data_IF_290114828042
#
_entry.id   IF_290114828042
#
_cell.length_a   1.000
_cell.length_b   1.000
_cell.length_c   1.000
_cell.angle_alpha   90.00
_cell.angle_beta   90.00
_cell.angle_gamma   90.00
#
_symmetry.space_group_name_H-M   'P 1'
#
loop_
_entity.id
_entity.type
_entity.pdbx_description
1 polymer ?
#
# COMPACT_ATOMS: atom_id res chain seq x y z
N UNK A 1 18.28 8.74 3.24
CA UNK A 1 19.22 10.22 3.56
C UNK A 1 17.89 10.51 4.91
N UNK A 2 18.60 10.87 6.14
CA UNK A 2 17.59 11.38 6.80
C UNK A 2 16.18 12.41 7.12
N UNK A 3 15.93 12.29 5.73
CA UNK A 3 14.39 13.20 6.29
C UNK A 3 13.61 13.00 7.93
N UNK A 4 14.38 12.13 8.38
CA UNK A 4 12.92 11.44 9.39
C UNK A 4 13.73 12.10 10.85
N UNK A 5 15.25 11.86 10.79
CA UNK A 5 15.59 12.57 12.27
C UNK A 5 15.25 14.04 13.03
N UNK A 6 15.14 14.79 12.44
CA UNK A 6 14.84 15.76 12.32
C UNK A 6 13.29 16.17 12.12
N UNK A 7 12.61 15.72 12.06
CA UNK A 7 11.12 15.72 12.13
C UNK A 7 10.69 14.70 13.60
N UNK A 8 11.12 13.98 13.35
CA UNK A 8 11.44 12.75 14.66
C UNK A 8 11.40 13.92 16.44
N UNK A 9 12.20 14.57 15.89
CA UNK A 9 12.47 15.39 17.33
C UNK A 9 12.12 16.94 17.52
N UNK A 10 11.71 16.65 16.30
CA UNK A 10 10.65 18.51 16.33
C UNK A 10 9.49 18.41 17.16
N UNK A 11 9.55 19.43 18.47
CA UNK A 11 8.92 19.98 19.27
C UNK A 11 7.58 20.81 19.30
N UNK A 12 7.80 21.26 17.53
CA UNK A 12 6.77 21.94 16.54
C UNK A 12 5.83 21.17 15.61
N UNK A 13 5.47 19.55 16.33
CA UNK A 13 4.29 19.27 14.96
C UNK A 13 3.14 19.80 14.87
N UNK A 14 2.59 19.47 13.81
CA UNK A 14 1.19 19.49 13.62
C UNK A 14 0.18 18.94 15.22
N UNK A 15 -0.59 18.90 15.20
CA UNK A 15 -1.61 18.90 15.95
C UNK A 15 -2.17 16.67 15.30
N UNK A 16 -2.15 15.93 15.43
CA UNK A 16 -2.66 14.65 15.44
C UNK A 16 -3.88 15.64 14.43
N UNK A 17 -4.13 14.64 13.29
CA UNK A 17 -5.11 15.13 11.99
C UNK A 17 -4.77 16.60 11.49
N UNK A 18 -4.31 17.62 11.45
CA UNK A 18 -4.10 18.95 10.99
C UNK A 18 -3.39 19.30 10.29
N UNK A 19 -2.05 18.26 9.73
CA UNK A 19 -1.12 18.27 8.60
C UNK A 19 -1.12 16.57 8.07
N UNK A 20 -0.78 17.08 6.78
CA UNK A 20 0.14 15.34 6.12
C UNK A 20 1.05 15.44 5.99
N UNK A 21 1.97 14.50 6.22
CA UNK A 21 3.09 14.11 6.06
C UNK A 21 3.43 13.44 5.66
N UNK A 22 3.88 13.00 4.59
CA UNK A 22 4.52 11.32 4.26
C UNK A 22 5.86 11.05 4.69
N UNK A 23 5.82 10.17 5.53
CA UNK A 23 6.83 9.61 6.42
C UNK A 23 7.04 8.22 6.79
N UNK A 24 8.27 7.91 5.97
CA UNK A 24 8.85 6.45 5.96
C UNK A 24 8.93 5.26 7.53
N UNK A 25 9.32 6.64 8.21
CA UNK A 25 9.76 6.14 9.38
C UNK A 25 8.91 6.09 10.88
N UNK A 26 7.79 6.42 10.39
CA UNK A 26 6.32 6.31 11.12
C UNK A 26 5.72 4.86 10.42
N UNK A 27 5.82 4.50 9.24
CA UNK A 27 5.12 3.65 8.92
C UNK A 27 6.37 2.34 9.31
N UNK A 28 7.55 2.30 9.29
CA UNK A 28 8.23 1.52 9.98
C UNK A 28 7.84 1.31 12.01
N UNK A 29 8.06 2.18 12.38
CA UNK A 29 7.27 2.10 13.67
C UNK A 29 5.62 1.63 13.84
N UNK A 30 5.14 1.86 12.94
CA UNK A 30 3.88 1.37 12.30
C UNK A 30 3.94 -0.61 12.32
N UNK A 31 4.64 -1.12 11.90
CA UNK A 31 5.42 -2.07 11.17
C UNK A 31 5.67 -2.76 12.32
N UNK A 32 6.65 -2.38 13.27
CA UNK A 32 6.83 -2.54 14.66
C UNK A 32 5.81 -2.85 15.79
N UNK A 33 4.98 -1.64 15.62
CA UNK A 33 4.09 -1.93 16.92
C UNK A 33 3.00 -3.27 16.39
N UNK A 34 2.69 -3.79 14.90
CA UNK A 34 1.83 -4.04 14.34
C UNK A 34 2.63 -5.49 14.94
N UNK A 35 3.86 -6.03 14.90
CA UNK A 35 4.75 -7.15 14.90
C UNK A 35 4.46 -7.41 16.58
N UNK A 36 4.76 -6.41 17.35
CA UNK A 36 4.21 -6.71 18.52
C UNK A 36 2.97 -7.09 19.08
N UNK A 37 1.81 -6.38 17.98
CA UNK A 37 0.58 -6.61 18.70
C UNK A 37 0.30 -8.30 18.25
N UNK A 38 0.66 -8.97 16.94
CA UNK A 38 0.25 -10.10 16.24
C UNK A 38 1.24 -11.25 17.07
N UNK A 39 2.36 -10.55 17.73
CA UNK A 39 3.37 -11.32 18.29
C UNK A 39 3.86 -12.65 17.59
N UNK A 40 4.03 -12.71 15.99
CA UNK A 40 4.45 -13.18 15.02
C UNK A 40 5.07 -12.12 13.51
N UNK A 41 6.10 -12.77 13.18
CA UNK A 41 6.48 -12.13 11.76
C UNK A 41 5.46 -11.54 11.13
N UNK A 42 5.07 -10.38 10.18
CA UNK A 42 3.84 -9.76 9.82
C UNK A 42 4.33 -10.32 8.06
N UNK A 43 5.16 -10.76 7.52
CA UNK A 43 5.03 -11.66 6.40
C UNK A 43 4.40 -13.53 6.61
N UNK A 44 4.76 -13.45 7.83
CA UNK A 44 3.65 -14.84 8.03
C UNK A 44 2.16 -14.32 8.41
N UNK A 45 2.02 -13.76 8.91
CA UNK A 45 0.73 -13.13 8.84
C UNK A 45 -0.05 -12.58 7.60
N UNK A 46 0.85 -12.06 6.65
CA UNK A 46 0.37 -11.56 5.44
C UNK A 46 0.18 -13.23 4.55
N UNK A 47 1.22 -13.72 4.38
CA UNK A 47 1.05 -14.84 3.74
C UNK A 47 0.11 -15.77 4.43
N UNK A 48 -0.59 -16.29 5.64
CA UNK A 48 -1.89 -16.94 5.97
C UNK A 48 -2.84 -16.30 5.64
N UNK A 49 -2.90 -15.21 6.08
CA UNK A 49 -4.61 -14.26 5.66
C UNK A 49 -5.13 -13.87 4.14
N UNK A 50 -3.98 -12.87 3.53
CA UNK A 50 -3.86 -12.84 2.57
C UNK A 50 -3.49 -13.57 1.09
N UNK A 51 -2.24 -13.45 1.35
CA UNK A 51 -1.08 -14.42 0.35
C UNK A 51 -1.52 -15.58 -0.09
N UNK A 52 -2.22 -16.36 0.47
CA UNK A 52 -2.50 -17.93 0.23
C UNK A 52 -3.89 -18.30 0.24
N UNK A 53 -4.47 -17.72 0.77
CA UNK A 53 -5.99 -17.43 -0.17
C UNK A 53 -6.43 -16.96 -1.03
N UNK A 54 -5.89 -15.88 -1.98
CA UNK A 54 -5.90 -14.95 -2.60
C UNK A 54 -5.20 -15.87 -4.11
N UNK A 55 -4.42 -16.59 -3.82
CA UNK A 55 -3.27 -17.76 -4.49
C UNK A 55 -2.29 -17.45 -4.80
N UNK A 56 -1.87 -16.09 -3.95
CA UNK A 56 -0.57 -15.93 -4.43
C UNK A 56 0.77 -16.53 -4.58
N UNK A 57 1.50 -16.29 -5.31
CA UNK A 57 2.92 -17.09 -5.47
C UNK A 57 3.98 -17.22 -4.47
N UNK A 58 4.73 -18.39 -4.33
CA UNK A 58 5.92 -18.39 -3.12
C UNK A 58 7.12 -17.66 -3.44
N UNK A 59 6.90 -16.65 -4.48
CA UNK A 59 8.51 -16.25 -4.95
C UNK A 59 8.31 -14.13 -4.44
N UNK A 60 7.34 -14.09 -3.59
CA UNK A 60 7.07 -12.75 -3.06
C UNK A 60 8.15 -12.60 -2.08
N UNK A 61 8.27 -11.38 -1.44
CA UNK A 61 9.29 -11.23 -0.10
C UNK A 61 9.36 -9.88 0.63
N UNK A 62 9.28 -10.23 1.90
CA UNK A 62 8.93 -8.91 2.59
C UNK A 62 10.08 -8.26 3.73
N UNK A 63 11.20 -7.75 3.83
CA UNK A 63 12.33 -7.61 4.32
C UNK A 63 12.08 -6.16 5.43
N UNK A 64 12.71 -6.14 6.15
CA UNK A 64 13.14 -5.06 7.18
C UNK A 64 14.60 -4.91 6.68
N UNK A 65 15.11 -3.45 7.56
CA UNK A 65 16.27 -3.73 7.31
C UNK A 65 17.35 -4.27 8.31
N UNK A 66 18.57 -4.29 7.98
CA UNK A 66 19.43 -5.00 8.38
C UNK A 66 19.63 -4.73 10.13
N UNK A 67 19.60 -3.81 10.69
CA UNK A 67 18.96 -2.92 11.92
C UNK A 67 17.97 -3.41 12.62
N UNK A 68 17.18 -4.18 11.80
CA UNK A 68 15.18 -4.17 12.48
C UNK A 68 15.32 -5.22 12.93
N UNK A 69 16.04 -6.20 13.45
CA UNK A 69 15.82 -7.07 14.40
C UNK A 69 15.79 -6.92 15.91
N UNK A 70 14.74 -7.76 16.18
CA UNK A 70 13.96 -7.87 17.83
C UNK A 70 13.99 -8.63 18.21
N UNK A 71 14.32 -8.83 19.72
CA UNK A 71 14.38 -9.81 20.77
C UNK A 71 12.68 -10.17 20.62
N UNK A 72 11.72 -11.17 20.53
CA UNK A 72 10.48 -11.61 21.03
C UNK A 72 10.26 -12.93 21.30
N UNK A 73 10.03 -12.76 22.27
CA UNK A 73 9.79 -14.59 23.16
C UNK A 73 11.06 -15.45 22.95
N UNK A 74 11.77 -14.83 23.46
CA UNK A 74 13.19 -15.63 23.09
C UNK A 74 13.40 -15.84 21.61
N UNK A 75 13.30 -15.61 20.65
CA UNK A 75 13.67 -15.26 19.02
C UNK A 75 13.66 -14.01 18.87
N UNK A 76 14.94 -14.40 17.85
CA UNK A 76 15.04 -12.94 16.47
C UNK A 76 14.23 -12.57 15.72
N UNK A 77 13.47 -11.61 15.69
CA UNK A 77 12.64 -11.54 14.69
C UNK A 77 12.93 -10.36 13.89
N UNK A 78 13.22 -10.10 12.92
CA UNK A 78 12.85 -9.02 12.18
C UNK A 78 11.61 -8.02 11.87
N UNK A 79 11.65 -7.15 11.99
CA UNK A 79 10.82 -5.90 11.74
C UNK A 79 10.77 -5.76 10.67
N UNK A 80 9.79 -5.81 9.08
CA UNK A 80 10.09 -5.44 8.71
C UNK A 80 9.34 -4.13 8.15
N UNK A 81 10.08 -3.67 7.16
CA UNK A 81 9.68 -2.06 6.19
C UNK A 81 8.53 -1.73 5.89
N UNK A 82 7.96 -1.01 6.33
CA UNK A 82 6.58 0.05 5.74
C UNK A 82 6.61 0.55 4.45
N UNK A 83 7.98 1.25 4.52
CA UNK A 83 8.45 2.59 4.05
C UNK A 83 9.42 1.99 2.76
N UNK A 84 9.92 2.72 2.00
CA UNK A 84 10.99 2.44 0.95
C UNK A 84 12.21 2.97 1.24
N UNK A 85 13.17 2.80 2.14
CA UNK A 85 14.49 3.11 2.29
C UNK A 85 15.09 1.81 1.09
N UNK A 86 16.39 1.74 0.83
CA UNK A 86 17.59 0.80 0.59
C UNK A 86 17.39 -0.60 1.59
N UNK A 87 17.40 -1.57 0.98
CA UNK A 87 17.39 -2.94 1.76
C UNK A 87 16.27 -3.41 2.36
N UNK A 88 14.91 -2.62 2.11
CA UNK A 88 13.73 -3.04 2.89
C UNK A 88 12.72 -3.10 1.98
N UNK A 89 11.54 -3.71 2.46
CA UNK A 89 10.32 -3.73 1.72
C UNK A 89 9.86 -5.33 0.97
N UNK A 90 8.64 -4.68 0.21
CA UNK A 90 8.21 -5.78 -0.56
C UNK A 90 8.94 -6.22 -2.01
N UNK A 91 9.15 -7.37 -2.25
CA UNK A 91 9.74 -7.67 -3.72
C UNK A 91 8.61 -8.74 -4.17
N UNK A 92 7.55 -8.67 -4.93
CA UNK A 92 6.10 -9.19 -5.74
C UNK A 92 6.35 -8.98 -7.25
N UNK A 93 5.68 -10.24 -7.59
CA UNK A 93 5.78 -10.18 -8.70
C UNK A 93 4.28 -9.51 -9.57
N UNK A 94 4.43 -9.27 -10.76
CA UNK A 94 2.67 -8.35 -11.27
C UNK A 94 1.71 -9.31 -11.60
N UNK A 95 1.80 -10.32 -11.31
CA UNK A 95 0.45 -11.09 -10.97
C UNK A 95 0.19 -11.21 -9.48
N UNK A 96 0.98 -11.27 -8.81
CA UNK A 96 0.57 -11.39 -7.11
C UNK A 96 -0.18 -9.68 -7.08
N UNK A 97 0.77 -8.52 -7.52
CA UNK A 97 0.15 -7.50 -7.51
C UNK A 97 -1.43 -7.23 -8.02
N UNK A 98 -1.63 -7.94 -9.20
CA UNK A 98 -2.77 -8.17 -9.99
C UNK A 98 -3.83 -9.09 -8.77
N UNK A 99 -3.85 -9.84 -8.41
CA UNK A 99 -4.60 -10.72 -7.17
C UNK A 99 -4.84 -9.64 -6.20
N UNK A 100 -3.92 -9.11 -6.30
CA UNK A 100 -4.14 -8.19 -4.85
C UNK A 100 -4.83 -6.91 -5.68
N UNK A 101 -4.80 -6.24 -6.38
CA UNK A 101 -5.57 -5.29 -6.85
C UNK A 101 -7.00 -6.00 -6.83
N UNK A 102 -7.34 -7.48 -7.34
CA UNK A 102 -8.63 -8.10 -7.24
C UNK A 102 -9.13 -7.62 -6.30
N UNK A 103 -8.25 -8.58 -5.24
CA UNK A 103 -8.76 -8.30 -3.70
C UNK A 103 -9.53 -6.82 -3.71
N UNK A 104 -8.59 -5.86 -3.53
CA UNK A 104 -9.15 -4.57 -3.70
C UNK A 104 -10.37 -3.97 -3.93
N UNK A 105 -10.59 -4.22 -5.37
CA UNK A 105 -11.18 -3.82 -6.39
C UNK A 105 -12.71 -4.44 -5.69
N UNK A 106 -12.90 -5.53 -4.86
CA UNK A 106 -13.52 -6.30 -4.78
C UNK A 106 -14.27 -6.68 -2.92
N UNK A 107 -13.63 -5.05 -2.66
CA UNK A 107 -13.37 -4.79 -1.28
C UNK A 107 -13.28 -5.88 0.30
N UNK A 108 -12.25 -6.32 -0.22
CA UNK A 108 -11.67 -7.53 0.64
C UNK A 108 -12.49 -9.01 0.00
N UNK A 109 -12.95 -9.12 -1.41
CA UNK A 109 -13.64 -10.36 -0.93
C UNK A 109 -13.17 -11.16 -2.08
N UNK A 110 -12.80 -12.59 -1.68
CA UNK A 110 -12.01 -12.99 -2.58
C UNK A 110 -12.74 -14.88 -2.92
N UNK A 111 -13.26 -14.97 -3.76
CA UNK A 111 -13.75 -16.26 -4.12
C UNK A 111 -15.42 -16.68 -3.40
N UNK A 112 -15.95 -15.67 -2.66
CA UNK A 112 -16.85 -15.51 -2.08
C UNK A 112 -16.66 -14.95 -0.37
N UNK A 113 -15.19 -15.21 -0.20
CA UNK A 113 -14.70 -15.16 1.32
C UNK A 113 -14.72 -13.71 1.48
N UNK A 114 -14.94 -13.32 2.77
CA UNK A 114 -14.31 -12.09 3.29
C UNK A 114 -13.26 -12.19 4.22
N UNK A 115 -12.07 -11.76 3.20
CA UNK A 115 -10.96 -12.03 3.87
C UNK A 115 -10.37 -10.81 4.64
N UNK A 116 -11.13 -9.28 3.98
CA UNK A 116 -10.34 -7.91 4.89
C UNK A 116 -11.88 -7.50 4.22
N UNK A 117 -12.19 -6.79 6.40
CA UNK A 117 -13.44 -6.08 6.27
C UNK A 117 -14.01 -5.21 4.92
N UNK A 118 -15.41 -5.27 5.04
CA UNK A 118 -15.57 -3.72 3.63
C UNK A 118 -15.52 -2.57 4.18
N UNK A 119 -15.68 -2.60 5.69
CA UNK A 119 -15.82 -1.25 6.33
C UNK A 119 -14.03 -0.84 6.45
N UNK A 120 -12.82 -1.51 6.46
CA UNK A 120 -11.48 -1.29 6.04
C UNK A 120 -11.59 -0.27 4.96
N UNK A 121 -12.23 -1.32 3.80
CA UNK A 121 -12.10 -0.25 2.16
C UNK A 121 -12.41 0.82 2.40
N UNK A 122 -13.65 1.01 2.41
CA UNK A 122 -14.90 2.31 2.88
C UNK A 122 -13.98 3.05 3.85
N UNK A 123 -13.22 2.95 4.84
CA UNK A 123 -12.18 4.01 5.61
C UNK A 123 -10.81 4.32 4.81
N UNK A 124 -10.21 2.86 4.20
CA UNK A 124 -9.06 3.12 3.40
C UNK A 124 -9.16 4.11 2.00
N UNK A 125 -9.92 4.35 1.24
CA UNK A 125 -10.64 4.74 0.57
C UNK A 125 -11.26 5.88 0.45
N UNK A 126 -11.48 6.66 1.98
CA UNK A 126 -11.82 7.70 2.01
C UNK A 126 -10.99 8.72 2.43
N UNK A 127 -11.14 9.81 1.50
CA UNK A 127 -10.18 11.01 1.73
C UNK A 127 -10.14 11.36 3.07
N UNK A 128 -8.93 12.20 3.26
CA UNK A 128 -8.41 12.49 4.97
C UNK A 128 -8.99 13.95 4.54
N UNK A 129 -9.12 14.36 5.91
CA UNK A 129 -9.33 15.92 5.55
C UNK A 129 -8.43 16.94 5.39
N UNK A 130 -7.10 16.50 5.34
CA UNK A 130 -5.86 17.24 5.24
C UNK A 130 -5.35 16.81 4.21
N UNK A 131 -5.85 15.98 3.09
CA UNK A 131 -5.64 15.34 1.64
C UNK A 131 -5.82 14.68 1.41
N UNK A 132 -7.35 14.90 0.28
CA UNK A 132 -8.34 14.66 -0.29
C UNK A 132 -7.78 13.31 -1.55
N UNK A 133 -6.54 13.74 -1.64
CA UNK A 133 -6.25 12.65 -3.01
C UNK A 133 -5.31 11.25 -2.25
N UNK A 134 -5.93 11.25 -0.71
CA UNK A 134 -5.21 10.28 -0.02
C UNK A 134 -5.80 9.56 0.88
N UNK A 135 -6.01 8.45 1.35
CA UNK A 135 -6.98 7.66 2.48
C UNK A 135 -5.98 6.83 3.62
N UNK A 136 -6.15 5.83 3.64
CA UNK A 136 -5.32 5.08 4.26
C UNK A 136 -3.72 4.76 4.27
N UNK A 137 -2.75 4.82 4.39
CA UNK A 137 -1.51 3.83 3.88
C UNK A 137 -1.52 3.52 2.36
N UNK A 138 -0.77 4.30 1.63
CA UNK A 138 -0.76 3.39 -0.06
C UNK A 138 -1.97 3.67 -1.04
N UNK A 139 -3.01 4.22 -0.14
CA UNK A 139 -4.35 4.43 -1.24
C UNK A 139 -4.22 5.64 -1.44
N UNK A 140 -3.51 6.37 -2.80
CA UNK A 140 -4.09 7.46 -4.02
C UNK A 140 -5.43 7.19 -3.73
N UNK A 141 -6.23 8.22 -4.03
CA UNK A 141 -7.34 9.04 -4.38
C UNK A 141 -7.06 9.40 -5.39
N UNK A 142 -8.24 9.30 -6.32
CA UNK A 142 -8.56 10.23 -7.58
C UNK A 142 -9.79 11.24 -7.34
N UNK A 143 -9.51 11.63 -5.99
CA UNK A 143 -10.84 11.70 -6.10
C UNK A 143 -11.00 13.93 -6.47
N UNK A 144 -10.28 14.53 -6.92
CA UNK A 144 -9.96 15.41 -7.18
C UNK A 144 -9.69 15.36 -8.53
N UNK A 145 -9.11 14.31 -9.59
CA UNK A 145 -9.01 13.77 -10.81
C UNK A 145 -7.83 14.93 -11.44
N UNK A 146 -6.81 15.35 -10.31
CA UNK A 146 -5.44 15.67 -10.92
C UNK A 146 -4.79 15.59 -11.08
N UNK A 147 -4.35 13.88 -10.84
CA UNK A 147 -3.67 12.78 -11.03
C UNK A 147 -4.11 12.11 -11.84
N UNK A 148 -4.93 11.72 -12.26
CA UNK A 148 -5.68 11.17 -13.32
C UNK A 148 -6.58 11.87 -13.92
N UNK A 149 -6.66 12.86 -14.84
CA UNK A 149 -7.94 13.26 -15.44
C UNK A 149 -8.95 12.72 -16.36
N UNK A 150 -8.24 11.52 -16.97
CA UNK A 150 -8.89 10.77 -17.73
C UNK A 150 -9.64 9.70 -17.41
N UNK A 151 -9.58 9.29 -15.66
CA UNK A 151 -10.16 8.65 -15.12
C UNK A 151 -11.15 9.19 -13.88
N UNK A 152 -12.40 8.30 -13.81
CA UNK A 152 -13.02 8.34 -12.84
C UNK A 152 -12.47 8.80 -11.30
N UNK A 153 -13.47 9.57 -11.06
CA UNK A 153 -12.97 9.81 -9.32
C UNK A 153 -12.75 8.82 -8.30
N UNK A 154 -13.61 7.79 -8.64
CA UNK A 154 -13.27 6.85 -7.51
C UNK A 154 -12.51 5.64 -7.71
N UNK A 155 -11.66 6.04 -8.67
CA UNK A 155 -10.51 5.08 -9.47
C UNK A 155 -9.17 5.20 -8.14
N UNK A 156 -8.49 4.49 -7.58
CA UNK A 156 -7.41 4.35 -6.74
C UNK A 156 -6.42 3.34 -6.86
N UNK A 157 -5.45 3.95 -6.53
CA UNK A 157 -3.94 2.90 -6.86
C UNK A 157 -3.33 3.27 -5.56
N UNK A 158 -2.57 2.00 -5.53
CA UNK A 158 -0.98 1.29 -4.65
C UNK A 158 0.03 2.00 -5.72
N UNK A 159 0.92 2.89 -4.78
CA UNK A 159 2.35 3.14 -5.13
C UNK A 159 3.22 2.81 -4.41
N UNK A 160 4.22 2.02 -5.64
CA UNK A 160 5.41 1.10 -4.81
C UNK A 160 6.53 2.03 -5.59
N UNK A 161 8.15 2.18 -4.92
CA UNK A 161 9.15 2.79 -5.55
C UNK A 161 9.43 2.32 -6.94
N UNK A 162 10.21 2.99 -7.69
CA UNK A 162 10.32 3.20 -8.89
C UNK A 162 8.96 3.27 -9.78
N UNK A 163 7.46 3.87 -9.49
CA UNK A 163 6.01 3.84 -9.69
C UNK A 163 5.58 2.29 -10.03
N UNK A 164 5.85 1.48 -9.22
CA UNK A 164 5.13 -0.29 -9.58
C UNK A 164 4.05 0.29 -9.17
N UNK A 165 2.95 0.14 -9.88
CA UNK A 165 1.40 0.62 -9.55
C UNK A 165 0.45 -0.65 -9.91
N UNK A 166 -0.42 -0.66 -8.77
CA UNK A 166 -1.65 -1.41 -8.91
C UNK A 166 -2.62 -0.26 -9.05
N UNK A 167 -3.49 0.18 -10.42
CA UNK A 167 -4.78 0.76 -10.43
C UNK A 167 -5.78 -0.01 -10.34
N UNK A 168 -6.66 0.23 -9.48
CA UNK A 168 -8.06 -0.40 -9.70
C UNK A 168 -9.17 0.84 -9.56
N UNK A 169 -9.78 0.21 -10.98
CA UNK A 169 -11.04 0.88 -11.76
C UNK A 169 -12.65 0.63 -11.32
N UNK A 170 -13.23 0.29 -10.27
CA UNK A 170 -14.08 -0.05 -9.58
C UNK A 170 -15.53 0.19 -10.92
N UNK A 171 -15.94 1.04 -11.31
CA UNK A 171 -16.43 0.94 -12.64
C UNK A 171 -16.68 0.28 -13.34
N UNK A 172 -15.63 0.46 -13.82
CA UNK A 172 -14.65 -0.90 -14.98
C UNK A 172 -15.03 -2.39 -14.66
N UNK A 173 -14.71 -2.36 -13.15
CA UNK A 173 -14.72 -4.14 -12.53
C UNK A 173 -13.12 -4.72 -13.40
N UNK A 174 -12.21 -3.30 -13.03
CA UNK A 174 -11.06 -3.58 -13.90
C UNK A 174 -9.63 -3.47 -12.62
N UNK A 175 -8.84 -4.35 -12.98
CA UNK A 175 -7.28 -3.93 -12.57
C UNK A 175 -6.07 -4.03 -13.12
N UNK A 176 -5.03 -3.11 -13.40
CA UNK A 176 -4.07 -2.61 -14.29
C UNK A 176 -2.86 -2.82 -13.17
N UNK A 177 -1.80 -3.46 -13.40
CA UNK A 177 -0.60 -3.57 -13.09
C UNK A 177 0.20 -3.09 -14.05
N UNK A 178 1.17 -1.79 -13.22
CA UNK A 178 2.36 -1.05 -14.37
C UNK A 178 3.15 -1.31 -13.22
N UNK A 179 4.38 -1.69 -14.07
CA UNK A 179 5.96 -1.79 -13.47
C UNK A 179 7.23 -0.92 -14.25
N UNK A 180 7.49 -0.07 -13.04
CA UNK A 180 8.85 1.25 -13.64
C UNK A 180 8.14 1.72 -14.99
N UNK A 181 7.07 2.30 -14.80
CA UNK A 181 5.90 3.62 -14.96
C UNK A 181 6.67 4.55 -15.27
N UNK A 182 6.97 5.19 -16.11
CA UNK A 182 7.98 6.58 -16.31
C UNK A 182 6.63 7.63 -15.42
N UNK A 183 7.11 8.15 -14.08
CA UNK A 183 6.04 9.49 -13.72
C UNK A 183 5.11 9.68 -14.64
N UNK A 184 5.49 10.77 -15.48
CA UNK A 184 4.45 11.66 -16.09
C UNK A 184 3.51 10.37 -17.29
N UNK A 185 3.87 9.51 -16.86
CA UNK A 185 3.04 8.15 -18.11
C UNK A 185 1.68 7.75 -17.23
N UNK A 186 0.98 8.20 -15.88
CA UNK A 186 0.16 7.16 -15.45
C UNK A 186 -1.07 7.52 -16.58
N UNK A 187 -1.55 8.95 -16.15
CA UNK A 187 -3.04 9.27 -16.88
C UNK A 187 -3.15 9.13 -18.36
N UNK A 188 -1.89 8.85 -19.19
CA UNK A 188 -1.49 8.09 -20.39
C UNK A 188 -1.76 6.46 -20.84
N UNK A 189 -1.51 6.22 -19.20
CA UNK A 189 -1.52 4.81 -19.77
C UNK A 189 -3.49 4.49 -18.99
N UNK A 190 -3.84 5.02 -18.35
CA UNK A 190 -4.96 4.46 -17.72
C UNK A 190 -6.21 5.09 -18.73
N UNK A 191 -6.02 6.55 -19.49
CA UNK A 191 -6.48 6.65 -20.48
C UNK A 191 -6.73 5.56 -21.52
N UNK A 192 -5.61 5.18 -22.44
CA UNK A 192 -5.58 4.18 -22.99
C UNK A 192 -6.11 2.78 -23.02
N UNK A 193 -6.19 1.82 -21.69
CA UNK A 193 -7.09 1.21 -21.19
C UNK A 193 -8.43 1.40 -21.39
N UNK A 194 -8.87 2.63 -20.57
CA UNK A 194 -10.36 3.24 -21.19
C UNK A 194 -10.88 2.91 -22.07
N UNK A 195 -9.88 3.66 -22.66
CA UNK A 195 -10.47 3.41 -24.28
C UNK A 195 -10.54 1.87 -24.81
N UNK A 196 -9.71 1.17 -24.45
CA UNK A 196 -9.51 0.12 -24.89
C UNK A 196 -11.11 -0.94 -24.65
N UNK A 197 -11.33 -0.52 -23.68
CA UNK A 197 -12.67 -1.28 -23.50
C UNK A 197 -13.56 -1.21 -23.53
N UNK A 198 -13.47 0.06 -24.95
CA UNK A 198 -15.00 0.62 -25.56
C UNK A 198 -15.29 -0.06 -26.72
#
# INVERSE_FOLDING_TARGET
>A
PAQDSKTWLNPERAAPGTAYEYNDSRVNVLALATLNIWRRPLPQVLKEYIMDPIGASNTWRWFGYDNSWVLMDGQMVQSVSGGGHWGGGMFINAYDMARFGYLSLHKGKWKGQQLLSEEWFKMATTPTPVKTDYGFMNYFLNTDQKALPSAPANVFWHLGNGNNIIFVLPDQDFVVVARWLKGDGMDGLVKRVLEAKQ
#
